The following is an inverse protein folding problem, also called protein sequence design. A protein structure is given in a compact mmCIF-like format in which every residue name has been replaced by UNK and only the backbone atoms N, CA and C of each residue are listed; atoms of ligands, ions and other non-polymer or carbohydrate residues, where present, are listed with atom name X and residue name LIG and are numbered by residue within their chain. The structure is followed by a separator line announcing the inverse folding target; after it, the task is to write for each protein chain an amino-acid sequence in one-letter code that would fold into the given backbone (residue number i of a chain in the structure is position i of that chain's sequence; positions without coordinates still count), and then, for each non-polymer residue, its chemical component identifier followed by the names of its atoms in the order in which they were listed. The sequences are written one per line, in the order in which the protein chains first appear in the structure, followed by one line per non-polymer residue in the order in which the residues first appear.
data_IF_416928374329
#
_entry.id   IF_416928374329
#
_cell.length_a   1.000
_cell.length_b   1.000
_cell.length_c   1.000
_cell.angle_alpha   90.00
_cell.angle_beta   90.00
_cell.angle_gamma   90.00
#
_symmetry.space_group_name_H-M   'P 1'
#
loop_
_entity.id
_entity.type
_entity.pdbx_description
1 polymer ?
#
# COMPACT_ATOMS: atom_id res chain seq x y z
N UNK A 1 -5.60 4.46 -21.44
CA UNK A 1 -4.08 4.13 -21.06
C UNK A 1 -3.31 5.31 -20.19
N UNK A 2 -3.57 6.51 -20.68
CA UNK A 2 -2.44 7.03 -18.88
C UNK A 2 -3.03 7.02 -17.85
N UNK A 3 -4.55 7.03 -18.04
CA UNK A 3 -4.94 7.00 -16.32
C UNK A 3 -4.90 5.89 -15.70
N UNK A 4 -4.99 4.45 -16.10
CA UNK A 4 -4.83 3.61 -15.49
C UNK A 4 -3.40 3.06 -15.38
N UNK A 5 -2.71 3.80 -16.18
CA UNK A 5 -1.11 3.61 -15.36
C UNK A 5 -0.77 4.80 -14.56
N UNK A 6 -1.19 5.86 -14.39
CA UNK A 6 -1.08 6.88 -13.54
C UNK A 6 -1.40 6.22 -11.73
N UNK A 7 -2.49 5.16 -11.83
CA UNK A 7 -3.07 5.11 -11.04
C UNK A 7 -2.43 3.83 -10.88
N UNK A 8 -2.18 3.64 -10.91
CA UNK A 8 -0.76 2.09 -10.64
C UNK A 8 0.54 2.75 -10.13
N UNK A 9 0.78 3.69 -10.74
CA UNK A 9 2.18 4.25 -10.02
C UNK A 9 1.69 5.01 -8.66
N UNK A 10 0.50 5.86 -9.00
CA UNK A 10 -0.33 6.14 -7.59
C UNK A 10 -0.28 5.57 -6.55
N UNK A 11 -0.77 3.56 -6.70
CA UNK A 11 -0.84 2.53 -5.61
C UNK A 11 0.40 2.60 -5.53
N UNK A 12 1.12 2.19 -6.14
CA UNK A 12 2.65 1.95 -5.61
C UNK A 12 3.32 2.66 -5.23
N UNK A 13 3.44 3.95 -5.04
CA UNK A 13 4.08 5.36 -4.39
C UNK A 13 3.20 5.06 -2.98
N UNK A 14 1.76 5.31 -3.15
CA UNK A 14 1.36 4.66 -1.87
C UNK A 14 1.23 3.50 -0.78
N UNK A 15 1.88 2.19 -1.18
CA UNK A 15 2.32 1.32 -0.72
C UNK A 15 3.80 1.67 -0.01
N UNK A 16 4.08 2.16 -0.66
CA UNK A 16 5.93 2.79 -0.23
C UNK A 16 5.58 3.75 1.03
N UNK A 17 5.00 4.82 0.71
CA UNK A 17 4.05 5.28 2.72
C UNK A 17 3.28 4.25 3.21
N UNK A 18 2.73 3.52 3.43
CA UNK A 18 2.24 2.87 4.10
C UNK A 18 3.08 1.82 4.54
N UNK A 19 3.79 1.04 3.76
CA UNK A 19 4.94 0.62 4.12
C UNK A 19 6.09 1.16 5.45
N UNK A 20 6.66 2.26 5.05
CA UNK A 20 7.55 3.50 5.89
C UNK A 20 6.47 3.83 7.04
N UNK A 21 4.76 3.35 7.45
CA UNK A 21 4.24 3.92 8.39
C UNK A 21 3.90 2.35 9.45
N UNK A 22 4.26 1.22 8.72
CA UNK A 22 3.85 0.12 9.67
C UNK A 22 5.05 -0.08 10.01
N UNK A 23 6.58 0.62 9.64
CA UNK A 23 8.16 0.32 9.82
C UNK A 23 7.45 1.12 11.23
N UNK A 24 7.83 2.34 10.86
CA UNK A 24 7.35 3.10 12.08
C UNK A 24 6.95 2.95 13.33
N UNK A 25 5.49 2.27 13.21
CA UNK A 25 4.49 1.54 13.96
C UNK A 25 5.65 0.46 14.75
N UNK A 26 6.10 -0.78 13.89
CA UNK A 26 6.91 -1.83 13.95
C UNK A 26 8.40 -1.26 14.91
N UNK A 27 8.74 -0.01 14.78
CA UNK A 27 9.80 0.11 15.75
C UNK A 27 9.74 0.65 16.89
N UNK A 28 8.11 1.33 16.83
CA UNK A 28 7.26 1.61 18.57
C UNK A 28 7.36 0.28 19.43
N UNK A 29 6.97 -0.74 18.43
CA UNK A 29 6.28 -1.88 19.34
C UNK A 29 7.95 -2.30 19.86
N UNK A 30 8.61 -2.35 19.11
CA UNK A 30 10.41 -3.04 19.45
C UNK A 30 11.16 -1.96 20.04
N UNK A 31 10.87 -0.71 20.64
CA UNK A 31 11.01 0.28 21.71
C UNK A 31 10.31 0.38 22.76
N UNK A 32 9.25 -0.31 23.03
CA UNK A 32 7.92 -0.28 24.25
C UNK A 32 7.49 1.16 23.92
N UNK A 33 7.71 2.00 22.90
CA UNK A 33 7.07 3.34 23.14
C UNK A 33 5.59 3.62 22.74
N UNK A 34 5.20 3.26 23.80
CA UNK A 34 3.91 3.86 23.87
C UNK A 34 2.54 3.39 23.26
N UNK A 35 0.98 3.31 23.13
CA UNK A 35 0.32 2.92 22.48
C UNK A 35 0.65 2.64 20.69
N UNK A 36 0.36 1.61 20.06
CA UNK A 36 0.46 1.24 18.65
C UNK A 36 -0.39 2.06 18.03
N UNK A 37 -0.72 2.24 17.26
CA UNK A 37 -1.98 2.27 16.10
C UNK A 37 -1.65 1.53 14.90
N UNK A 38 -2.68 0.45 15.28
CA UNK A 38 -2.72 -0.57 14.24
C UNK A 38 -3.36 -0.72 12.80
N UNK A 39 -3.78 0.76 13.11
CA UNK A 39 -4.81 1.17 11.55
C UNK A 39 -3.67 0.94 10.30
N UNK A 40 -2.85 0.75 10.10
CA UNK A 40 -1.77 0.85 9.30
C UNK A 40 -2.21 -0.15 8.83
N UNK A 41 -2.00 -1.64 9.28
CA UNK A 41 -2.43 -2.59 8.77
C UNK A 41 -3.90 -3.25 8.62
N UNK A 42 -4.84 -1.95 8.98
CA UNK A 42 -6.16 -1.76 8.14
C UNK A 42 -5.84 -1.52 6.64
N UNK A 43 -5.44 -0.52 6.45
CA UNK A 43 -5.37 0.18 4.95
C UNK A 43 -4.37 -0.96 3.87
N UNK A 44 -3.13 -1.49 4.72
CA UNK A 44 -2.85 -1.99 3.96
C UNK A 44 -3.83 -3.11 3.26
N UNK A 45 -3.91 -4.16 3.34
CA UNK A 45 -5.01 -5.01 2.95
C UNK A 45 -5.91 -4.48 1.93
N UNK A 46 -6.66 -3.30 1.64
CA UNK A 46 -7.87 -2.83 0.75
C UNK A 46 -6.52 -2.38 -0.76
N UNK A 47 -5.50 -2.38 -0.19
CA UNK A 47 -4.72 -1.38 -0.85
C UNK A 47 -4.24 -2.57 -1.69
N UNK A 48 -3.35 -3.29 -1.20
CA UNK A 48 -3.24 -4.58 -1.78
C UNK A 48 -3.95 -5.24 -2.99
N UNK A 49 -5.47 -5.27 -2.46
CA UNK A 49 -6.17 -6.23 -3.07
C UNK A 49 -6.48 -4.77 -4.60
N UNK A 50 -6.73 -3.73 -4.44
CA UNK A 50 -6.57 -2.52 -5.26
C UNK A 50 -5.49 -2.77 -6.14
N UNK A 51 -4.17 -2.67 -5.56
CA UNK A 51 -2.92 -3.07 -6.56
C UNK A 51 -3.36 -4.11 -7.06
N UNK A 52 -2.98 -4.91 -7.07
CA UNK A 52 -3.49 -6.59 -7.62
C UNK A 52 -4.46 -6.32 -8.95
N UNK A 53 -5.79 -6.02 -8.52
CA UNK A 53 -6.80 -6.23 -9.71
C UNK A 53 -6.69 -4.74 -11.24
N UNK A 54 -5.80 -3.61 -10.12
CA UNK A 54 -5.45 -3.11 -11.45
C UNK A 54 -4.55 -3.05 -12.35
N UNK A 55 -3.39 -3.66 -11.82
CA UNK A 55 -1.97 -4.79 -12.08
C UNK A 55 -2.87 -6.05 -13.51
N UNK A 56 -3.89 -6.69 -13.01
CA UNK A 56 -4.52 -7.70 -13.65
C UNK A 56 -4.91 -7.02 -15.12
N UNK A 57 -6.28 -6.05 -14.53
CA UNK A 57 -6.20 -4.80 -15.43
C UNK A 57 -5.97 -4.48 -16.85
N UNK A 58 -4.55 -3.88 -16.08
CA UNK A 58 -3.10 -3.47 -16.66
C UNK A 58 -2.98 -4.48 -17.81
N UNK A 59 -2.52 -5.63 -17.42
CA UNK A 59 -2.10 -7.06 -17.94
C UNK A 59 -3.52 -7.40 -18.97
N UNK A 60 -4.53 -7.40 -18.91
CA UNK A 60 -5.23 -7.58 -20.04
C UNK A 60 -5.30 -6.89 -21.06
N UNK A 61 -5.33 -5.59 -21.20
CA UNK A 61 -5.15 -4.67 -21.91
C UNK A 61 -3.99 -4.48 -22.99
N UNK A 62 -2.43 -4.95 -22.17
CA UNK A 62 -1.55 -5.26 -22.86
C UNK A 62 -1.40 -6.99 -24.17
N UNK A 63 -2.17 -7.31 -23.56
CA UNK A 63 -2.09 -8.79 -23.99
C UNK A 63 -3.66 -8.71 -25.14
#
# INVERSE_FOLDING_TARGET
MNFIFCFMLGCMLLSVFHFMYSYKEALKISNEEGPVFGWGLIFHLPLAFMFAILANLFHQQLS
#
